data_IF_395142266654
#
_entry.id   IF_395142266654
#
_cell.length_a   1.000
_cell.length_b   1.000
_cell.length_c   1.000
_cell.angle_alpha   90.00
_cell.angle_beta   90.00
_cell.angle_gamma   90.00
#
_symmetry.space_group_name_H-M   'P 1'
#
loop_
_entity.id
_entity.type
_entity.pdbx_description
1 polymer ?
#
# COMPACT_ATOMS: atom_id res chain seq x y z
N UNK A 1 4.97 -7.24 22.68
CA UNK A 1 4.98 -7.05 21.28
C UNK A 1 3.55 -7.23 20.28
N UNK A 2 2.82 -6.17 21.14
CA UNK A 2 1.14 -6.45 20.69
C UNK A 2 0.98 -6.82 18.85
N UNK A 3 0.43 -8.35 18.84
CA UNK A 3 -0.32 -8.12 17.60
C UNK A 3 -0.14 -8.44 15.94
N UNK A 4 1.11 -8.78 15.94
CA UNK A 4 1.38 -9.52 14.76
C UNK A 4 0.11 -10.62 14.39
N UNK A 5 -0.56 -11.27 14.12
CA UNK A 5 -1.47 -12.36 13.52
C UNK A 5 -2.18 -12.98 14.17
N UNK A 6 -3.33 -12.49 14.39
CA UNK A 6 -4.58 -13.01 15.07
C UNK A 6 -6.18 -13.12 14.47
N UNK A 7 -6.16 -13.40 13.07
CA UNK A 7 -7.68 -13.05 12.65
C UNK A 7 -7.62 -13.06 10.96
N UNK A 8 -8.43 -14.42 10.42
CA UNK A 8 -8.35 -14.23 9.20
C UNK A 8 -8.51 -13.33 8.05
N UNK A 9 -7.45 -12.24 8.13
CA UNK A 9 -7.60 -11.46 7.33
C UNK A 9 -7.70 -12.62 6.12
N UNK A 10 -9.01 -11.76 5.31
CA UNK A 10 -8.52 -13.12 4.08
C UNK A 10 -7.85 -12.40 2.77
N UNK A 11 -7.74 -11.42 3.49
CA UNK A 11 -6.29 -10.58 2.19
C UNK A 11 -5.00 -11.17 2.38
N UNK A 12 -4.11 -11.55 1.69
CA UNK A 12 -2.87 -12.04 1.85
C UNK A 12 -2.34 -11.04 1.06
N UNK A 13 -1.19 -10.31 1.70
CA UNK A 13 -0.79 -9.35 1.58
C UNK A 13 0.54 -9.72 1.23
N UNK A 14 0.82 -8.93 -0.25
CA UNK A 14 2.22 -9.33 -0.42
C UNK A 14 3.36 -7.66 0.24
N UNK A 15 4.41 -8.89 0.66
CA UNK A 15 5.46 -7.42 0.84
C UNK A 15 6.59 -7.29 0.48
N UNK A 16 7.05 -8.41 -0.21
CA UNK A 16 8.28 -8.39 -1.00
C UNK A 16 8.29 -7.79 -2.30
N UNK A 17 8.71 -6.55 -2.20
CA UNK A 17 8.93 -5.58 -3.13
C UNK A 17 9.81 -6.10 -4.57
N UNK A 18 9.87 -6.99 -4.49
CA UNK A 18 11.05 -7.58 -5.57
C UNK A 18 9.94 -8.44 -6.23
N UNK A 19 9.34 -9.45 -5.44
CA UNK A 19 7.98 -10.31 -5.93
C UNK A 19 6.76 -9.21 -6.41
N UNK A 20 6.70 -8.04 -6.23
CA UNK A 20 5.48 -7.07 -7.02
C UNK A 20 4.73 -7.21 -8.28
N UNK A 21 3.91 -7.29 -8.12
CA UNK A 21 3.24 -7.62 -9.99
C UNK A 21 1.83 -6.19 -9.58
N UNK A 22 1.43 -5.93 -11.00
CA UNK A 22 -0.12 -5.91 -11.13
C UNK A 22 -1.03 -6.99 -10.35
N UNK A 23 -2.12 -6.21 -9.45
CA UNK A 23 -2.93 -7.02 -8.94
C UNK A 23 -2.78 -7.18 -7.35
N UNK A 24 -1.29 -7.52 -7.27
CA UNK A 24 -0.81 -7.78 -5.70
C UNK A 24 -1.65 -6.38 -5.06
N UNK A 25 -2.42 -7.42 -3.77
CA UNK A 25 -2.76 -6.19 -2.40
C UNK A 25 -1.77 -6.22 -1.83
N UNK A 26 -1.48 -4.54 -1.36
CA UNK A 26 -0.34 -4.37 -0.65
C UNK A 26 -0.54 -3.84 0.65
N UNK A 27 0.12 -3.98 2.15
CA UNK A 27 -0.46 -2.81 3.09
C UNK A 27 1.08 -1.41 3.22
N UNK A 28 0.08 -0.77 3.03
CA UNK A 28 0.93 1.32 2.23
C UNK A 28 0.49 1.99 3.99
N UNK A 29 1.12 2.95 4.09
CA UNK A 29 1.59 3.89 4.99
C UNK A 29 1.00 5.17 4.18
N UNK A 30 0.49 6.07 4.96
CA UNK A 30 0.51 7.67 4.64
C UNK A 30 1.56 8.20 5.47
N UNK A 31 2.38 9.04 5.14
CA UNK A 31 3.76 9.91 5.39
C UNK A 31 3.83 11.28 5.12
N UNK A 32 3.79 12.29 6.21
CA UNK A 32 4.18 13.71 6.29
C UNK A 32 2.42 14.50 6.36
N UNK A 33 1.65 13.32 7.00
CA UNK A 33 0.83 14.03 7.86
C UNK A 33 0.23 13.03 9.09
N UNK A 34 -0.02 13.53 10.46
CA UNK A 34 0.44 12.96 11.75
C UNK A 34 -1.15 12.06 11.78
N UNK A 35 -1.91 12.61 11.19
CA UNK A 35 -3.02 12.07 11.34
C UNK A 35 -3.63 10.79 10.57
N UNK A 36 -1.88 10.15 10.06
CA UNK A 36 -1.82 8.90 9.26
C UNK A 36 -0.75 8.23 9.50
N UNK A 37 -0.02 8.75 9.96
CA UNK A 37 1.58 8.31 9.91
C UNK A 37 1.38 6.88 10.69
N UNK A 38 0.55 6.64 11.73
CA UNK A 38 0.73 4.79 12.22
C UNK A 38 -0.41 3.85 11.84
N UNK A 39 -1.38 4.47 10.79
CA UNK A 39 -2.19 3.82 10.17
C UNK A 39 -2.49 2.75 8.94
N UNK A 40 -2.17 1.37 9.13
CA UNK A 40 -1.49 0.76 7.43
C UNK A 40 -3.29 0.86 7.04
N UNK A 41 -3.06 0.90 5.40
CA UNK A 41 -3.76 0.74 4.69
C UNK A 41 -3.70 -0.29 3.96
N UNK A 42 -4.11 -0.54 3.32
CA UNK A 42 -4.74 -1.94 1.85
C UNK A 42 -4.97 -1.19 0.54
N UNK A 43 -3.82 -1.53 -0.18
CA UNK A 43 -4.53 -1.29 -1.62
C UNK A 43 -4.06 -2.36 -2.87
N UNK A 44 -4.70 -2.28 -3.76
CA UNK A 44 -4.23 -3.22 -4.92
C UNK A 44 -3.13 -2.81 -5.79
N UNK A 45 -1.99 -3.25 -6.41
CA UNK A 45 -0.93 -2.59 -7.15
C UNK A 45 -1.72 -2.39 -8.48
N UNK A 46 -1.92 -0.76 -9.31
CA UNK A 46 -2.10 -1.07 -10.74
C UNK A 46 -0.78 -0.49 -11.31
N UNK A 47 0.45 -0.28 -11.21
CA UNK A 47 1.21 -0.14 -11.98
C UNK A 47 2.58 -0.65 -10.93
N UNK A 48 3.40 -1.45 -11.29
CA UNK A 48 4.95 -1.99 -10.54
C UNK A 48 6.24 -1.40 -11.79
N UNK A 49 7.05 -0.04 -11.11
CA UNK A 49 8.23 0.34 -11.55
C UNK A 49 9.03 0.09 -10.69
N UNK A 50 10.28 0.67 -11.09
CA UNK A 50 11.67 0.04 -10.71
C UNK A 50 12.27 0.76 -9.36
N UNK A 51 11.78 1.97 -9.09
CA UNK A 51 12.07 2.85 -8.09
C UNK A 51 9.92 3.30 -7.11
N UNK A 52 9.16 2.64 -8.12
CA UNK A 52 7.98 3.02 -7.15
C UNK A 52 6.77 2.23 -7.64
N UNK A 53 5.58 2.04 -7.01
CA UNK A 53 4.70 1.72 -7.39
C UNK A 53 3.02 2.41 -7.70
N UNK A 54 2.23 2.44 -8.14
CA UNK A 54 0.91 2.83 -8.17
C UNK A 54 0.10 1.90 -7.54
N UNK A 55 -0.60 2.71 -6.71
CA UNK A 55 -2.11 1.81 -5.73
C UNK A 55 -3.15 2.68 -6.17
N UNK A 56 -4.42 1.70 -6.00
CA UNK A 56 -5.40 1.61 -5.56
C UNK A 56 -5.83 2.92 -5.03
N UNK A 57 -6.58 4.00 -5.25
CA UNK A 57 -6.72 4.58 -3.62
C UNK A 57 -7.92 4.49 -3.29
N UNK A 58 -8.84 4.08 -4.11
CA UNK A 58 -10.34 3.77 -4.03
C UNK A 58 -10.60 2.88 -4.27
N UNK A 59 -11.35 1.75 -3.71
CA UNK A 59 -11.03 0.17 -4.28
C UNK A 59 -12.40 0.13 -5.22
N UNK A 60 -13.57 0.95 -5.50
CA UNK A 60 -14.30 1.40 -6.92
C UNK A 60 -14.26 2.18 -7.40
N UNK A 61 -13.05 2.94 -7.30
CA UNK A 61 -12.54 3.91 -8.61
C UNK A 61 -11.13 3.85 -8.88
N UNK A 62 -11.04 2.98 -10.09
CA UNK A 62 -9.32 3.24 -10.59
C UNK A 62 -8.91 4.40 -10.80
N UNK A 63 -9.74 5.41 -11.05
CA UNK A 63 -8.99 6.65 -11.35
C UNK A 63 -8.30 7.59 -10.48
N UNK A 64 -8.84 6.84 -8.74
CA UNK A 64 -8.15 7.58 -8.16
C UNK A 64 -6.74 6.36 -7.87
N UNK A 65 -5.71 7.11 -8.15
CA UNK A 65 -3.87 6.67 -7.99
C UNK A 65 -3.26 7.06 -6.87
N UNK A 66 -2.14 6.66 -6.21
CA UNK A 66 -1.43 7.12 -5.14
C UNK A 66 -0.19 6.97 -5.76
N UNK A 67 1.01 7.43 -5.60
CA UNK A 67 2.33 6.88 -6.18
C UNK A 67 2.95 6.99 -4.86
N UNK A 68 3.57 5.41 -4.86
CA UNK A 68 4.40 5.32 -3.08
C UNK A 68 5.55 4.38 -3.41
N UNK A 69 6.81 4.09 -2.30
CA UNK A 69 7.91 3.99 -2.79
C UNK A 69 7.18 2.35 -3.13
N UNK A 70 8.54 1.30 -3.65
CA UNK A 70 8.46 0.08 -3.86
C UNK A 70 9.14 -0.13 -2.79
N UNK A 71 8.78 -0.36 -1.75
CA UNK A 71 9.51 -1.02 -0.03
C UNK A 71 8.37 -2.39 0.05
N UNK A 72 8.98 -2.97 1.45
CA UNK A 72 8.03 -3.89 1.76
C UNK A 72 6.16 -3.61 2.15
N UNK A 73 6.45 -2.50 2.56
CA UNK A 73 5.04 -1.62 2.95
C UNK A 73 5.44 0.01 2.14
N UNK A 74 4.83 0.21 0.79
CA UNK A 74 4.99 1.72 0.23
C UNK A 74 4.24 2.63 1.14
N UNK A 75 5.30 3.33 0.88
CA UNK A 75 4.63 4.77 1.27
C UNK A 75 4.39 6.01 0.12
N UNK A 76 3.21 6.49 0.37
CA UNK A 76 2.68 7.49 0.18
C UNK A 76 2.77 8.72 0.70
N UNK A 77 3.08 10.14 0.12
CA UNK A 77 3.32 11.06 0.59
C UNK A 77 1.47 11.64 0.61
N UNK A 78 1.27 12.08 1.87
CA UNK A 78 0.21 13.05 1.97
C UNK A 78 -0.71 13.72 1.01
N UNK A 79 0.18 14.64 0.33
CA UNK A 79 0.19 15.49 -0.77
C UNK A 79 -0.11 14.73 -1.98
N UNK A 80 0.13 14.06 -1.94
CA UNK A 80 -0.29 12.76 -3.17
C UNK A 80 -2.15 12.23 -3.30
N UNK A 81 -2.67 12.82 -1.81
CA UNK A 81 -3.81 12.20 -1.95
C UNK A 81 -5.18 13.62 -1.61
#
# INVERSE_FOLDING_TARGET
>A
MQGMGGGDCPFEFNFDASAFKVGDTVSYRIVGNPMFEDMPFAGELLEVHDDHVVIAGDPNDSAVRYRGTRESRPQVQASEI
#
